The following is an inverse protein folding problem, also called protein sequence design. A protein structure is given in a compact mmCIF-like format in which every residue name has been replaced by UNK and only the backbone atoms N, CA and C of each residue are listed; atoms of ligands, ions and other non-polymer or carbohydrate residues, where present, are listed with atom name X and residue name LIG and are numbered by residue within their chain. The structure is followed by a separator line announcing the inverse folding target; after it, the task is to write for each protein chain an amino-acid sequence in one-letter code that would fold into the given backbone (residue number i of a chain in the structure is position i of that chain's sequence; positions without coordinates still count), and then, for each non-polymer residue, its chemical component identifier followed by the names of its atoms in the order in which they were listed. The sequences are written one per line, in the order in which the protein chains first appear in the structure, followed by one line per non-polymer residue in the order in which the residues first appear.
data_IF_740699145742
#
_entry.id   IF_740699145742
#
_cell.length_a   1.000
_cell.length_b   1.000
_cell.length_c   1.000
_cell.angle_alpha   90.00
_cell.angle_beta   90.00
_cell.angle_gamma   90.00
#
_symmetry.space_group_name_H-M   'P 1'
#
loop_
_entity.id
_entity.type
_entity.pdbx_description
1 polymer ?
#
# COMPACT_ATOMS: atom_id res chain seq x y z
N UNK A 1 -8.63 -27.21 -6.85
CA UNK A 1 -9.03 -25.76 -6.17
C UNK A 1 -8.14 -25.77 -4.97
N UNK A 2 -8.02 -27.14 -3.93
CA UNK A 2 -7.82 -27.09 -2.70
C UNK A 2 -6.24 -26.99 -2.27
N UNK A 3 -5.44 -27.71 -3.23
CA UNK A 3 -3.61 -28.33 -3.17
C UNK A 3 -3.32 -26.79 -3.01
N UNK A 4 -3.39 -25.91 -4.22
CA UNK A 4 -3.16 -24.38 -4.65
C UNK A 4 -3.18 -23.59 -3.05
N UNK A 5 -4.34 -23.75 -2.57
CA UNK A 5 -4.85 -22.81 -1.16
C UNK A 5 -3.44 -23.68 -0.10
N UNK A 6 -3.76 -24.99 0.39
CA UNK A 6 -2.40 -25.66 1.21
C UNK A 6 -1.21 -25.27 0.77
N UNK A 7 -0.89 -25.31 -0.50
CA UNK A 7 0.61 -25.28 -0.73
C UNK A 7 1.16 -23.59 -0.70
N UNK A 8 0.29 -23.10 -0.85
CA UNK A 8 0.21 -20.81 -0.68
C UNK A 8 -0.02 -21.19 1.00
N UNK A 9 -0.77 -21.21 1.44
CA UNK A 9 -0.17 -21.56 3.09
C UNK A 9 1.11 -22.03 3.64
N UNK A 10 1.45 -23.59 3.20
CA UNK A 10 2.69 -23.72 3.78
C UNK A 10 3.67 -22.73 2.91
N UNK A 11 3.76 -22.62 1.75
CA UNK A 11 4.42 -21.11 1.49
C UNK A 11 4.81 -19.66 2.49
N UNK A 12 3.96 -19.20 2.41
CA UNK A 12 3.30 -18.57 3.67
C UNK A 12 3.84 -18.66 4.94
N UNK A 13 3.75 -19.96 5.35
CA UNK A 13 4.40 -20.30 6.71
C UNK A 13 5.70 -20.81 6.63
N UNK A 14 6.42 -21.08 5.79
CA UNK A 14 8.19 -21.23 5.62
C UNK A 14 8.77 -20.24 5.37
N UNK A 15 8.50 -18.99 4.95
CA UNK A 15 8.67 -17.56 4.59
C UNK A 15 7.99 -16.51 5.03
N UNK A 16 7.42 -16.55 6.53
CA UNK A 16 6.96 -15.52 6.77
C UNK A 16 7.77 -13.79 6.42
N UNK A 17 7.06 -13.19 5.30
CA UNK A 17 7.98 -12.13 5.47
C UNK A 17 7.61 -10.70 6.29
N UNK A 18 7.63 -11.43 7.59
CA UNK A 18 7.06 -10.43 8.41
C UNK A 18 8.20 -9.01 9.25
N UNK A 19 7.49 -8.23 8.69
CA UNK A 19 8.26 -7.40 8.96
C UNK A 19 7.67 -5.55 10.28
N UNK A 20 8.41 -5.23 10.73
CA UNK A 20 8.34 -4.09 11.44
C UNK A 20 7.40 -2.93 10.51
N UNK A 21 6.28 -2.48 10.11
CA UNK A 21 5.79 -1.52 9.21
C UNK A 21 5.50 -0.45 9.71
N UNK A 22 5.35 0.34 9.34
CA UNK A 22 4.58 2.02 10.41
C UNK A 22 3.53 1.80 10.20
N UNK A 23 2.72 1.19 9.57
CA UNK A 23 1.22 0.32 9.92
C UNK A 23 0.59 1.66 9.40
N UNK A 24 0.30 2.94 9.33
CA UNK A 24 0.11 4.20 8.59
C UNK A 24 0.87 5.24 7.62
N UNK A 25 1.53 3.89 7.23
CA UNK A 25 2.61 4.81 5.39
C UNK A 25 1.62 5.49 4.76
N UNK A 26 2.13 7.17 4.79
CA UNK A 26 1.58 7.88 3.88
C UNK A 26 1.92 9.22 3.16
N UNK A 27 1.54 10.02 2.63
CA UNK A 27 2.56 10.84 2.16
C UNK A 27 2.95 11.87 3.01
N UNK A 28 1.79 11.84 3.94
CA UNK A 28 2.15 13.04 5.23
C UNK A 28 2.79 12.32 6.41
N UNK A 29 3.32 11.70 6.56
CA UNK A 29 4.01 10.71 7.36
C UNK A 29 5.35 11.03 6.76
N UNK A 30 5.71 11.76 5.83
CA UNK A 30 7.00 11.22 4.92
C UNK A 30 7.43 13.22 5.10
N UNK A 31 9.02 13.44 5.85
CA UNK A 31 9.48 14.65 5.44
C UNK A 31 10.41 14.96 4.77
N UNK A 32 10.76 15.71 3.58
CA UNK A 32 11.90 15.51 3.10
C UNK A 32 12.24 17.22 3.33
N UNK A 33 13.55 16.70 3.68
CA UNK A 33 14.45 18.21 4.10
C UNK A 33 15.32 18.24 2.94
N UNK A 34 14.97 19.74 1.92
CA UNK A 34 16.04 20.25 1.06
C UNK A 34 17.14 19.82 1.06
N UNK A 35 17.84 20.53 2.71
CA UNK A 35 18.69 21.07 2.84
C UNK A 35 19.78 19.50 2.86
N UNK A 36 19.76 18.86 3.00
CA UNK A 36 20.00 17.49 3.33
C UNK A 36 19.77 16.54 2.23
N UNK A 37 18.88 16.59 1.30
CA UNK A 37 18.51 15.14 0.61
C UNK A 37 17.64 14.18 1.10
N UNK A 38 17.26 14.17 2.82
CA UNK A 38 17.15 13.12 3.35
C UNK A 38 15.65 13.14 3.26
N UNK A 39 14.86 11.68 3.30
CA UNK A 39 13.62 11.56 3.71
C UNK A 39 13.57 11.50 5.10
N UNK A 40 12.68 11.79 6.44
CA UNK A 40 12.27 11.20 7.13
C UNK A 40 10.78 10.88 7.31
N UNK A 41 10.38 9.21 8.13
CA UNK A 41 9.74 9.01 8.26
C UNK A 41 9.26 9.19 9.90
N UNK A 42 7.86 9.60 10.10
CA UNK A 42 7.25 10.25 11.19
C UNK A 42 6.19 9.91 11.33
N UNK A 43 5.37 9.81 12.71
CA UNK A 43 4.34 9.32 12.91
C UNK A 43 4.09 7.92 13.20
N UNK A 44 5.42 7.36 13.66
CA UNK A 44 5.59 5.58 14.17
C UNK A 44 4.78 5.17 15.73
N UNK A 45 3.72 6.10 15.82
CA UNK A 45 3.25 5.49 16.70
C UNK A 45 2.07 4.35 16.51
N UNK A 46 1.95 3.95 15.66
CA UNK A 46 0.91 2.96 15.20
C UNK A 46 1.96 1.56 14.80
N UNK A 47 3.48 1.66 14.77
CA UNK A 47 4.56 1.04 14.75
C UNK A 47 4.49 -0.49 15.28
N UNK A 48 4.14 0.03 16.47
CA UNK A 48 3.35 -1.76 17.44
C UNK A 48 2.50 -2.65 17.15
N UNK A 49 1.42 -2.01 16.62
CA UNK A 49 0.67 -2.65 15.68
C UNK A 49 1.21 -4.37 14.85
N UNK A 50 2.46 -3.39 14.39
CA UNK A 50 3.20 -4.60 13.44
C UNK A 50 4.15 -5.80 14.20
N UNK A 51 4.14 -5.40 15.18
CA UNK A 51 4.66 -6.39 16.13
C UNK A 51 3.61 -7.99 17.18
N UNK A 52 4.25 -8.93 17.10
CA UNK A 52 3.74 -9.98 17.73
C UNK A 52 3.73 -10.08 19.70
N UNK A 53 3.00 -10.42 20.05
CA UNK A 53 3.57 -10.94 21.71
C UNK A 53 4.79 -10.70 22.25
N UNK A 54 5.54 -11.17 21.47
CA UNK A 54 6.74 -11.54 22.23
C UNK A 54 7.99 -9.98 21.48
N UNK A 55 6.99 -9.29 20.76
CA UNK A 55 8.19 -8.10 19.95
C UNK A 55 8.35 -8.75 19.07
N UNK A 56 8.23 -9.82 18.24
CA UNK A 56 9.12 -9.75 16.95
C UNK A 56 7.67 -9.16 15.54
N UNK A 57 8.33 -9.33 14.63
CA UNK A 57 8.36 -8.46 13.66
C UNK A 57 7.16 -9.20 13.08
N UNK A 58 5.85 -8.49 12.76
CA UNK A 58 4.31 -9.45 12.67
C UNK A 58 3.85 -9.04 11.52
N UNK A 59 4.47 -7.78 10.61
CA UNK A 59 3.65 -6.65 9.57
C UNK A 59 3.96 -7.42 8.94
N UNK A 60 3.06 -6.96 7.86
CA UNK A 60 3.53 -7.51 5.69
C UNK A 60 3.58 -6.33 5.58
N UNK A 61 5.14 -5.74 4.53
CA UNK A 61 5.65 -4.52 4.12
C UNK A 61 4.22 -3.90 3.17
N UNK A 62 3.54 -4.80 2.47
CA UNK A 62 2.56 -4.44 1.64
C UNK A 62 1.89 -4.07 2.08
N UNK A 63 1.53 -3.61 3.37
CA UNK A 63 0.41 -2.99 3.99
C UNK A 63 0.56 -1.61 3.84
N UNK A 64 2.14 -0.88 4.35
CA UNK A 64 2.58 0.47 3.83
C UNK A 64 2.49 0.75 1.88
N UNK A 65 3.40 0.36 1.81
CA UNK A 65 2.74 0.01 -0.34
C UNK A 65 1.37 0.73 -0.36
N UNK A 66 0.76 -0.69 0.61
CA UNK A 66 -0.30 -0.67 -0.59
C UNK A 66 -1.61 0.77 0.03
N UNK A 67 -1.23 0.98 1.65
CA UNK A 67 -1.92 2.13 2.15
C UNK A 67 -1.16 3.88 1.26
N UNK A 68 0.13 3.92 1.74
CA UNK A 68 1.00 4.61 0.12
C UNK A 68 -0.41 5.06 -0.77
N UNK A 69 -0.12 4.13 -1.79
CA UNK A 69 -0.68 3.93 -2.91
C UNK A 69 -2.13 4.48 -2.97
N UNK A 70 -2.92 3.98 -2.14
CA UNK A 70 -3.98 4.72 -1.87
C UNK A 70 -4.10 5.85 -1.90
N UNK A 71 -3.31 6.34 -0.44
CA UNK A 71 -3.05 7.77 -0.16
C UNK A 71 -2.29 8.85 -1.53
N UNK A 72 -1.86 8.49 -1.94
CA UNK A 72 -1.34 9.19 -3.20
C UNK A 72 -2.72 9.40 -4.61
N UNK A 73 -3.20 8.28 -4.75
CA UNK A 73 -4.90 8.74 -5.39
C UNK A 73 -5.96 9.59 -5.09
N UNK A 74 -5.74 10.00 -3.46
CA UNK A 74 -6.45 10.89 -3.16
C UNK A 74 -5.94 12.73 -2.98
N UNK A 75 -4.83 12.78 -4.25
CA UNK A 75 -4.31 13.51 -4.46
C UNK A 75 -4.70 14.76 -4.92
N UNK A 76 -6.21 14.38 -5.45
CA UNK A 76 -7.13 15.82 -6.00
C UNK A 76 -7.03 16.78 -5.38
N UNK A 77 -7.22 16.49 -3.85
CA UNK A 77 -8.03 17.30 -2.82
C UNK A 77 -6.30 18.18 -2.27
N UNK A 78 -5.65 18.17 -2.86
CA UNK A 78 -4.27 18.97 -2.79
C UNK A 78 -3.67 19.52 -3.81
N UNK A 79 -4.78 19.63 -5.10
CA UNK A 79 -4.73 19.85 -6.15
C UNK A 79 -3.81 19.55 -7.44
N UNK A 80 -3.09 17.92 -6.97
CA UNK A 80 -2.85 16.98 -7.89
C UNK A 80 -3.34 16.94 -9.21
N UNK A 81 -3.20 16.50 -10.24
CA UNK A 81 -3.90 15.94 -11.81
C UNK A 81 -3.79 14.82 -11.82
N UNK A 82 -4.41 14.43 -12.23
CA UNK A 82 -4.54 12.99 -12.52
C UNK A 82 -3.36 12.42 -13.05
N UNK A 83 -2.49 13.03 -13.93
CA UNK A 83 -1.32 12.53 -14.54
C UNK A 83 -0.10 12.58 -13.27
N UNK A 84 -0.42 13.93 -12.68
CA UNK A 84 1.01 13.70 -11.44
C UNK A 84 0.81 12.72 -10.56
N UNK A 85 -0.48 12.49 -10.07
CA UNK A 85 -0.80 11.21 -9.33
C UNK A 85 -0.38 10.28 -10.16
N UNK A 86 -0.81 9.45 -11.30
CA UNK A 86 -0.31 8.59 -11.89
C UNK A 86 1.68 8.58 -12.25
N UNK A 87 1.78 9.35 -12.85
CA UNK A 87 3.64 9.20 -12.44
C UNK A 87 3.79 9.24 -11.07
N UNK A 88 3.67 9.69 -9.96
CA UNK A 88 4.30 10.14 -8.68
C UNK A 88 3.87 8.13 -8.07
N UNK A 89 2.55 7.83 -8.54
CA UNK A 89 2.64 6.28 -7.72
C UNK A 89 3.74 5.26 -8.70
N UNK A 90 3.84 5.90 -10.39
CA UNK A 90 4.72 4.64 -10.66
C UNK A 90 5.84 4.95 -10.10
N UNK A 91 6.07 6.11 -10.33
CA UNK A 91 7.59 6.58 -9.97
C UNK A 91 7.77 5.59 -8.15
N UNK A 92 6.90 5.96 -7.27
CA UNK A 92 7.30 5.31 -5.99
C UNK A 92 7.06 3.43 -5.53
N UNK A 93 6.23 3.26 -6.48
CA UNK A 93 6.13 1.68 -6.67
C UNK A 93 7.89 1.63 -6.92
N UNK A 94 7.28 1.86 -8.79
CA UNK A 94 9.06 1.40 -9.13
C UNK A 94 10.47 1.56 -8.22
N UNK A 95 10.69 2.74 -7.43
CA UNK A 95 11.62 2.84 -6.40
C UNK A 95 11.69 1.71 -5.59
N UNK A 96 10.16 1.90 -4.60
CA UNK A 96 10.15 1.02 -3.59
C UNK A 96 10.55 -0.83 -4.11
N UNK A 97 10.09 -1.16 -5.22
CA UNK A 97 10.43 -2.34 -5.78
C UNK A 97 11.74 -2.92 -5.97
N UNK A 98 12.15 -1.83 -6.72
CA UNK A 98 13.91 -1.81 -6.99
C UNK A 98 14.87 -1.50 -5.51
N UNK A 99 14.06 -1.34 -4.90
CA UNK A 99 14.72 -1.34 -3.24
C UNK A 99 14.10 -2.32 -2.05
N UNK A 100 13.39 -2.67 -2.50
CA UNK A 100 12.60 -4.00 -1.90
C UNK A 100 13.65 -5.14 -1.65
N UNK A 101 13.69 -5.45 -0.26
CA UNK A 101 14.68 -6.55 0.15
C UNK A 101 14.01 -8.46 -0.26
N UNK A 102 12.56 -8.02 -0.40
CA UNK A 102 12.16 -8.88 -1.07
C UNK A 102 10.65 -8.90 -1.98
N UNK A 103 10.56 -9.71 -3.06
CA UNK A 103 9.61 -9.55 -4.15
C UNK A 103 8.06 -9.26 -3.38
N UNK A 104 8.09 -7.93 -3.51
CA UNK A 104 6.63 -7.71 -2.61
C UNK A 104 5.41 -8.25 -3.28
N UNK A 105 4.16 -9.16 -2.98
CA UNK A 105 3.25 -9.52 -3.87
C UNK A 105 1.88 -8.40 -4.22
N UNK A 106 1.67 -8.59 -5.19
CA UNK A 106 0.57 -7.62 -6.13
C UNK A 106 -0.44 -7.82 -5.55
N UNK A 107 -1.01 -9.27 -5.19
CA UNK A 107 -2.24 -9.09 -4.62
C UNK A 107 -2.16 -9.34 -3.31
N UNK A 108 -1.62 -9.11 -2.42
CA UNK A 108 -1.39 -8.78 -1.28
C UNK A 108 -1.77 -6.77 -1.46
N UNK A 109 -1.11 -6.32 -1.99
CA UNK A 109 -0.51 -5.21 -2.30
C UNK A 109 -2.53 -4.08 -2.43
N UNK A 110 -2.58 -5.02 -3.44
CA UNK A 110 -4.16 -4.75 -3.82
C UNK A 110 -5.18 -5.02 -3.05
N UNK A 111 -5.32 -6.24 -2.11
CA UNK A 111 -6.31 -6.42 -1.30
C UNK A 111 -5.95 -5.24 -0.10
N UNK A 112 -4.73 -5.16 0.11
CA UNK A 112 -4.78 -3.71 1.26
C UNK A 112 -4.83 -2.58 1.47
N UNK A 113 -4.41 -2.65 -0.24
CA UNK A 113 -5.14 -0.71 -0.43
C UNK A 113 -6.66 -0.49 -0.85
N UNK A 114 -7.90 -2.04 -0.96
CA UNK A 114 -9.06 -2.41 -1.06
C UNK A 114 -9.19 -1.82 0.50
N UNK A 115 -8.63 -2.82 1.55
CA UNK A 115 -9.04 -2.43 3.01
C UNK A 115 -8.83 -0.84 3.20
N UNK A 116 -7.48 -0.10 3.24
CA UNK A 116 -7.22 0.77 3.58
C UNK A 116 -8.83 1.95 2.81
N UNK A 117 -8.86 1.88 1.35
CA UNK A 117 -10.21 2.89 0.90
C UNK A 117 -11.67 1.87 1.74
N UNK A 118 -11.68 0.98 2.00
CA UNK A 118 -13.02 0.46 2.76
C UNK A 118 -12.89 1.28 4.16
N UNK A 119 -11.78 1.51 4.97
CA UNK A 119 -11.43 1.44 6.23
C UNK A 119 -12.22 3.19 6.15
N UNK A 120 -11.45 4.21 4.83
CA UNK A 120 -11.83 5.14 4.59
C UNK A 120 -13.47 5.43 4.19
N UNK A 121 -14.02 5.58 3.81
CA UNK A 121 -15.40 4.97 3.37
C UNK A 121 -16.49 4.47 4.59
N UNK A 122 -16.10 3.31 5.11
CA UNK A 122 -16.59 3.98 6.38
C UNK A 122 -16.70 4.63 7.65
N UNK A 123 -15.17 5.49 7.73
CA UNK A 123 -14.86 6.48 8.08
C UNK A 123 -15.36 7.77 7.79
N UNK A 124 -15.67 7.69 6.17
CA UNK A 124 -16.16 8.95 5.54
C UNK A 124 -18.01 8.94 5.53
N UNK A 125 -18.71 7.60 5.96
CA UNK A 125 -19.99 7.42 5.92
C UNK A 125 -19.95 7.96 7.20
N UNK A 126 -19.48 7.68 8.04
CA UNK A 126 -20.12 8.21 9.50
C UNK A 126 -19.30 9.77 9.71
N UNK A 127 -18.99 10.47 8.77
CA UNK A 127 -18.63 11.95 9.11
C UNK A 127 -19.20 12.30 7.83
N UNK A 128 -20.16 13.76 7.97
CA UNK A 128 -20.73 14.91 7.26
C UNK A 128 -19.79 15.08 6.08
N UNK A 129 -18.70 14.62 5.60
CA UNK A 129 -17.47 15.23 4.52
C UNK A 129 -18.09 14.30 3.21
N UNK A 130 -17.74 15.22 2.38
CA UNK A 130 -18.02 14.71 0.40
C UNK A 130 -17.12 14.02 0.32
N UNK A 131 -16.63 12.63 1.18
CA UNK A 131 -15.56 11.97 0.88
C UNK A 131 -15.86 10.36 0.22
N UNK A 132 -17.07 10.02 0.04
CA UNK A 132 -17.39 8.80 0.16
C UNK A 132 -17.58 8.49 -1.60
N UNK A 133 -17.76 9.61 -2.24
CA UNK A 133 -18.09 9.01 -3.49
C UNK A 133 -16.54 9.19 -4.13
N UNK A 134 -15.78 9.62 -3.68
CA UNK A 134 -13.95 9.43 -4.44
C UNK A 134 -13.59 8.26 -3.56
N UNK A 135 -14.10 7.60 -2.55
CA UNK A 135 -13.72 6.58 -2.09
C UNK A 135 -14.43 4.99 -2.81
N UNK A 136 -15.76 5.51 -3.23
CA UNK A 136 -16.23 4.62 -4.25
C UNK A 136 -15.70 4.15 -5.37
N UNK A 137 -15.41 5.67 -6.38
CA UNK A 137 -14.48 5.57 -7.44
C UNK A 137 -12.91 5.24 -7.02
N UNK A 138 -12.34 5.48 -6.36
CA UNK A 138 -11.13 4.84 -5.52
C UNK A 138 -11.43 3.21 -6.13
N UNK A 139 -12.28 2.73 -4.90
CA UNK A 139 -12.37 1.13 -4.97
C UNK A 139 -13.11 0.59 -6.52
N UNK A 140 -13.94 1.22 -7.42
CA UNK A 140 -14.36 0.89 -8.65
C UNK A 140 -12.95 0.83 -9.58
N UNK A 141 -12.18 1.99 -9.57
CA UNK A 141 -11.15 2.19 -10.52
C UNK A 141 -10.05 0.85 -10.13
N UNK A 142 -9.74 0.76 -8.71
CA UNK A 142 -9.23 -0.64 -8.24
C UNK A 142 -9.43 -1.85 -8.74
N UNK A 143 -10.76 -2.15 -8.80
CA UNK A 143 -11.91 -2.99 -9.29
C UNK A 143 -11.58 -3.07 -10.34
N UNK A 144 -11.54 -2.59 -11.91
CA UNK A 144 -11.24 -2.28 -13.00
C UNK A 144 -9.98 -2.38 -13.38
N UNK A 145 -8.98 -1.91 -12.55
CA UNK A 145 -6.92 -2.11 -13.14
C UNK A 145 -6.81 -3.64 -12.39
N UNK A 146 -7.82 -4.30 -12.32
CA UNK A 146 -7.03 -6.04 -12.04
C UNK A 146 -6.99 -6.69 -14.02
N UNK A 147 -7.50 -4.83 -15.34
CA UNK A 147 -7.16 -5.50 -16.49
C UNK A 147 -5.41 -4.85 -16.90
N UNK A 148 -5.15 -3.81 -16.16
CA UNK A 148 -4.33 -2.91 -16.44
C UNK A 148 -2.51 -3.12 -16.01
N UNK A 149 -2.67 -3.93 -14.36
CA UNK A 149 -1.58 -4.30 -14.21
C UNK A 149 -0.98 -5.96 -14.64
N UNK A 150 -1.59 -6.92 -15.48
CA UNK A 150 -1.44 -7.41 -15.92
C UNK A 150 0.09 -7.10 -16.50
N UNK A 151 0.23 -5.98 -17.33
CA UNK A 151 1.38 -6.00 -17.93
C UNK A 151 2.82 -5.49 -16.68
N UNK A 152 2.52 -5.68 -15.30
CA UNK A 152 3.44 -5.80 -14.58
C UNK A 152 3.98 -7.11 -14.01
N UNK A 153 2.86 -7.86 -14.33
CA UNK A 153 3.20 -9.51 -14.34
C UNK A 153 3.88 -9.98 -15.34
N UNK A 154 3.84 -9.27 -16.64
CA UNK A 154 4.66 -9.86 -17.84
C UNK A 154 6.12 -9.45 -17.64
N UNK A 155 7.12 -8.42 -16.75
CA UNK A 155 8.26 -8.51 -16.58
C UNK A 155 8.78 -9.12 -15.79
N UNK A 156 8.32 -10.48 -15.20
CA UNK A 156 8.84 -11.30 -14.60
C UNK A 156 9.58 -12.59 -15.25
N UNK A 157 10.13 -12.41 -16.63
CA UNK A 157 10.77 -13.08 -17.99
C UNK A 157 12.01 -12.65 -17.36
N UNK A 158 12.80 -13.04 -16.56
CA UNK A 158 14.42 -13.21 -16.94
C UNK A 158 14.93 -12.87 -15.29
#
# INVERSE_FOLDING_TARGET
MNQLIADRKRDIASRPRTAVVHGDAHPGSFFYDRATGHVTMIDTTTLHCSLDENGEPAGVPERDLGHFVHMLRTGEQYGLTRQEMEESTTDFVDAYLGNAAAPANLQIIRFLMSCSALSFLNYAAHSYQTKVELQVKILQDLFRLGEGWAQLDGMRGL
#
